data_IF_043049582166
#
_entry.id   IF_043049582166
#
_cell.length_a   1.000
_cell.length_b   1.000
_cell.length_c   1.000
_cell.angle_alpha   90.00
_cell.angle_beta   90.00
_cell.angle_gamma   90.00
#
_symmetry.space_group_name_H-M   'P 1'
#
loop_
_entity.id
_entity.type
_entity.pdbx_description
1 polymer ?
#
# COMPACT_ATOMS: atom_id res chain seq x y z
N UNK A 1 6.57 12.21 -11.44
CA UNK A 1 5.87 11.10 -11.08
C UNK A 1 5.02 12.35 -10.25
N UNK A 2 3.18 11.84 -10.80
CA UNK A 2 1.99 12.16 -9.88
C UNK A 2 1.21 10.77 -9.42
N UNK A 3 0.55 11.47 -8.33
CA UNK A 3 -0.47 10.80 -8.08
C UNK A 3 -2.22 11.01 -8.33
N UNK A 4 -2.37 10.32 -9.22
CA UNK A 4 -3.97 10.51 -10.13
C UNK A 4 -5.25 9.58 -8.94
N UNK A 5 -6.19 10.06 -8.59
CA UNK A 5 -7.14 9.45 -8.37
C UNK A 5 -7.70 8.24 -9.18
N UNK A 6 -7.64 7.29 -7.92
CA UNK A 6 -8.13 6.01 -8.72
C UNK A 6 -9.21 5.72 -9.47
N UNK A 7 -10.50 6.66 -9.19
CA UNK A 7 -11.51 7.45 -9.73
C UNK A 7 -11.70 7.73 -10.80
N UNK A 8 -10.28 8.40 -11.27
CA UNK A 8 -9.95 9.05 -12.29
C UNK A 8 -9.42 7.72 -13.90
N UNK A 9 -9.17 6.67 -12.86
CA UNK A 9 -8.18 5.65 -13.73
C UNK A 9 -8.50 3.98 -13.77
N UNK A 10 -9.65 4.21 -13.38
CA UNK A 10 -10.75 2.85 -13.34
C UNK A 10 -9.97 1.75 -13.39
N UNK A 11 -9.40 1.83 -15.35
CA UNK A 11 -9.25 0.37 -15.81
C UNK A 11 -7.59 0.56 -15.60
N UNK A 12 -7.35 1.48 -15.13
CA UNK A 12 -5.12 1.22 -15.21
C UNK A 12 -5.73 0.68 -13.55
N UNK A 13 -6.27 0.82 -12.45
CA UNK A 13 -5.70 0.97 -11.14
C UNK A 13 -6.49 -0.59 -11.10
N UNK A 14 -7.44 -1.18 -11.57
CA UNK A 14 -7.87 -2.26 -12.07
C UNK A 14 -6.77 -3.42 -12.02
N UNK A 15 -6.38 -2.87 -13.31
CA UNK A 15 -5.46 -3.96 -13.85
C UNK A 15 -4.07 -3.84 -13.05
N UNK A 16 -3.56 -2.62 -12.49
CA UNK A 16 -2.72 -2.58 -11.34
C UNK A 16 -2.68 -3.38 -10.35
N UNK A 17 -3.85 -3.85 -9.62
CA UNK A 17 -4.41 -4.36 -8.60
C UNK A 17 -4.26 -5.62 -8.93
N UNK A 18 -4.79 -6.27 -10.17
CA UNK A 18 -4.73 -7.10 -10.33
C UNK A 18 -3.53 -8.36 -10.21
N UNK A 19 -2.68 -7.49 -10.65
CA UNK A 19 -0.90 -8.25 -11.39
C UNK A 19 -0.50 -8.21 -9.40
N UNK A 20 -0.65 -6.93 -8.65
CA UNK A 20 -0.22 -6.89 -7.30
C UNK A 20 -0.99 -8.13 -5.99
N UNK A 21 -2.43 -8.66 -6.65
CA UNK A 21 -2.95 -9.34 -6.11
C UNK A 21 -1.91 -11.00 -6.26
N UNK A 22 -2.03 -11.17 -8.25
CA UNK A 22 -1.36 -12.41 -8.22
C UNK A 22 0.47 -12.60 -7.78
N UNK A 23 0.56 -11.22 -7.38
CA UNK A 23 2.20 -11.37 -7.03
C UNK A 23 2.01 -11.63 -5.32
N UNK A 24 0.87 -10.99 -4.53
CA UNK A 24 0.90 -11.14 -3.04
C UNK A 24 0.35 -12.51 -3.07
N UNK A 25 -0.20 -14.08 -4.19
CA UNK A 25 -0.88 -15.01 -3.94
C UNK A 25 0.51 -16.02 -3.57
N UNK A 26 1.73 -15.75 -3.99
CA UNK A 26 2.59 -16.24 -3.83
C UNK A 26 3.20 -16.28 -2.00
N UNK A 27 2.56 -15.60 -1.53
CA UNK A 27 2.81 -15.40 0.37
C UNK A 27 1.18 -15.69 1.00
N UNK A 28 0.27 -15.43 0.63
CA UNK A 28 -1.20 -15.49 0.92
C UNK A 28 -1.81 -16.90 -0.41
N UNK A 29 -1.91 -18.05 -0.18
CA UNK A 29 -2.26 -19.00 -0.30
C UNK A 29 -4.16 -18.70 -0.57
N UNK A 30 -4.44 -18.14 0.26
CA UNK A 30 -6.22 -17.55 0.31
C UNK A 30 -6.29 -16.84 -0.63
N UNK A 31 -5.62 -15.88 -1.50
CA UNK A 31 -5.95 -15.16 -2.59
C UNK A 31 -5.80 -15.64 -4.07
N UNK A 32 -4.99 -17.49 -4.33
CA UNK A 32 -5.24 -17.83 -5.05
C UNK A 32 -6.82 -18.51 -5.01
N UNK A 33 -7.41 -18.46 -4.02
CA UNK A 33 -9.00 -19.03 -4.26
C UNK A 33 -10.13 -17.43 -4.66
N UNK A 34 -9.73 -16.37 -4.66
CA UNK A 34 -10.12 -15.16 -5.00
C UNK A 34 -10.34 -14.81 -6.32
N UNK A 35 -9.81 -15.66 -7.05
CA UNK A 35 -9.75 -15.30 -8.86
C UNK A 35 -11.35 -15.34 -9.19
N UNK A 36 -12.00 -14.80 -10.32
CA UNK A 36 -13.28 -15.11 -10.73
C UNK A 36 -13.08 -15.81 -11.73
N UNK A 37 -14.33 -15.91 -12.62
CA UNK A 37 -13.93 -16.90 -13.90
C UNK A 37 -13.29 -15.72 -14.97
N UNK A 38 -13.55 -14.41 -15.06
CA UNK A 38 -12.97 -13.40 -15.89
C UNK A 38 -10.96 -13.78 -15.39
N UNK A 39 -10.71 -14.34 -14.44
CA UNK A 39 -9.20 -14.42 -14.68
C UNK A 39 -8.62 -12.81 -13.32
N UNK A 40 -9.80 -12.48 -12.63
CA UNK A 40 -10.11 -11.22 -11.85
C UNK A 40 -9.86 -11.64 -10.67
N UNK A 41 -8.54 -11.32 -9.67
CA UNK A 41 -8.50 -11.40 -8.40
C UNK A 41 -9.16 -10.36 -7.58
N UNK A 42 -9.96 -10.67 -6.44
CA UNK A 42 -10.90 -9.64 -5.55
C UNK A 42 -11.28 -8.78 -6.39
N UNK A 43 -12.34 -9.04 -7.60
CA UNK A 43 -13.25 -7.79 -8.34
C UNK A 43 -14.12 -7.22 -7.43
N UNK A 44 -14.64 -7.41 -6.53
CA UNK A 44 -15.80 -6.95 -5.73
C UNK A 44 -15.15 -5.72 -4.86
N UNK A 45 -14.37 -6.76 -4.07
CA UNK A 45 -13.37 -5.49 -2.92
C UNK A 45 -12.91 -4.41 -3.94
N UNK A 46 -11.79 -4.11 -5.24
CA UNK A 46 -11.23 -3.59 -5.57
C UNK A 46 -12.60 -2.32 -6.06
N UNK A 47 -13.54 -2.86 -6.51
CA UNK A 47 -15.11 -1.72 -6.82
C UNK A 47 -15.04 -0.71 -5.85
N UNK A 48 -14.79 -1.27 -4.37
CA UNK A 48 -14.93 -0.72 -2.97
C UNK A 48 -14.36 0.50 -3.27
N UNK A 49 -12.88 0.51 -3.56
CA UNK A 49 -12.08 1.63 -3.26
C UNK A 49 -12.26 3.03 -3.91
N UNK A 50 -13.58 3.13 -5.37
CA UNK A 50 -13.73 3.77 -5.52
C UNK A 50 -14.62 4.95 -5.39
N UNK A 51 -15.18 3.96 -4.05
CA UNK A 51 -16.62 5.23 -3.12
C UNK A 51 -15.94 4.97 -1.93
N UNK A 52 -15.38 4.12 -1.53
CA UNK A 52 -15.57 4.36 -0.04
C UNK A 52 -14.57 5.75 0.77
N UNK A 53 -15.33 6.70 1.33
CA UNK A 53 -14.62 7.90 1.59
C UNK A 53 -13.84 7.25 2.89
N UNK A 54 -13.40 6.52 3.69
CA UNK A 54 -12.32 5.66 4.59
C UNK A 54 -10.64 5.88 3.98
N UNK A 55 -10.58 5.72 2.56
CA UNK A 55 -9.71 5.68 1.98
C UNK A 55 -9.91 6.54 1.16
N UNK A 56 -8.11 7.06 0.70
CA UNK A 56 -7.84 7.59 -0.42
C UNK A 56 -6.90 6.56 -1.84
N UNK A 57 -7.08 6.26 -2.34
CA UNK A 57 -6.65 6.10 -4.03
C UNK A 57 -6.21 6.20 -4.65
N UNK A 58 -5.39 6.09 -5.03
CA UNK A 58 -4.48 6.93 -6.68
C UNK A 58 -3.54 5.74 -6.97
N UNK A 59 -3.53 6.00 -8.33
CA UNK A 59 -2.58 5.53 -9.78
C UNK A 59 -1.35 6.46 -9.54
N UNK A 60 0.03 5.68 -9.21
CA UNK A 60 1.24 6.42 -9.53
C UNK A 60 1.68 6.17 -11.32
N UNK A 61 1.88 7.64 -11.33
CA UNK A 61 1.73 7.96 -12.92
C UNK A 61 2.93 8.56 -13.17
N UNK A 62 3.67 7.81 -14.08
CA UNK A 62 5.06 8.85 -14.65
C UNK A 62 4.81 8.61 -15.92
N UNK A 63 5.56 9.83 -16.57
CA UNK A 63 5.45 10.49 -18.01
C UNK A 63 4.30 9.78 -18.80
N UNK A 64 2.79 9.78 -17.83
CA UNK A 64 1.82 9.56 -18.46
C UNK A 64 0.93 7.91 -18.64
N UNK A 65 2.12 7.27 -17.66
CA UNK A 65 2.22 6.09 -18.00
C UNK A 65 1.80 5.63 -16.11
N UNK A 66 1.08 4.85 -16.30
CA UNK A 66 0.07 4.37 -15.14
C UNK A 66 1.36 3.13 -14.39
N UNK A 67 2.38 3.26 -13.08
CA UNK A 67 3.62 2.36 -13.11
C UNK A 67 3.22 1.56 -11.48
N UNK A 68 2.26 1.81 -10.91
CA UNK A 68 1.64 1.65 -9.60
C UNK A 68 0.45 1.92 -9.49
N UNK A 69 0.15 1.74 -7.64
CA UNK A 69 -1.07 2.51 -7.07
C UNK A 69 -0.30 2.85 -5.76
N UNK A 70 -1.22 3.22 -4.74
CA UNK A 70 -1.22 3.71 -3.73
C UNK A 70 -2.89 3.80 -2.81
N UNK A 71 -2.66 3.29 -1.41
CA UNK A 71 -4.02 3.10 -0.77
C UNK A 71 -3.56 3.42 0.50
N UNK A 72 -4.50 4.61 1.02
CA UNK A 72 -4.16 5.53 2.72
C UNK A 72 -5.33 5.46 3.11
N UNK A 73 -5.32 4.77 4.65
CA UNK A 73 -6.67 5.25 5.03
C UNK A 73 -6.49 6.07 5.96
N UNK A 74 -7.58 7.04 6.48
CA UNK A 74 -7.57 8.19 7.14
C UNK A 74 -8.92 7.63 7.84
N UNK A 75 -9.04 6.96 9.31
CA UNK A 75 -10.13 7.08 10.33
C UNK A 75 -9.64 8.05 11.42
N UNK A 76 -10.79 8.24 12.14
CA UNK A 76 -10.39 9.26 13.18
C UNK A 76 -8.77 8.43 13.95
N UNK A 77 -7.90 8.97 14.28
CA UNK A 77 -6.87 9.25 15.29
C UNK A 77 -5.88 8.09 14.73
N UNK A 78 -6.31 7.69 13.31
CA UNK A 78 -5.48 6.38 12.94
C UNK A 78 -5.32 7.07 11.32
N UNK A 79 -4.28 6.67 11.03
CA UNK A 79 -3.93 6.75 9.55
C UNK A 79 -3.07 5.72 9.04
N UNK A 80 -3.27 5.49 7.80
CA UNK A 80 -2.31 3.91 7.31
C UNK A 80 -2.04 4.27 5.78
N UNK A 81 -0.88 3.05 5.56
CA UNK A 81 -0.34 3.00 4.12
C UNK A 81 -0.70 1.91 3.99
N UNK A 82 -2.34 1.46 3.48
CA UNK A 82 -2.71 0.11 3.29
C UNK A 82 -2.17 -0.68 2.48
N UNK A 83 -1.77 -0.06 1.16
CA UNK A 83 -1.70 -0.96 -0.12
C UNK A 83 -0.77 -0.12 -0.65
N UNK A 84 0.78 -0.56 -1.47
CA UNK A 84 1.44 0.30 -2.31
C UNK A 84 2.26 -0.73 -2.99
N UNK A 85 1.99 -0.64 -4.84
CA UNK A 85 2.57 -1.44 -5.52
C UNK A 85 2.99 -0.60 -6.72
N UNK A 86 4.66 -1.14 -7.19
CA UNK A 86 5.06 -0.75 -8.45
C UNK A 86 5.33 -1.96 -8.76
N UNK A 87 5.16 -1.74 -10.83
CA UNK A 87 5.71 -2.64 -11.46
C UNK A 87 7.15 -2.89 -11.49
N UNK A 88 7.37 -3.95 -11.76
CA UNK A 88 8.86 -4.12 -11.57
C UNK A 88 10.23 -3.22 -11.89
N UNK A 89 9.46 -3.16 -13.17
CA UNK A 89 10.61 -1.90 -13.51
C UNK A 89 10.91 -0.82 -12.86
N UNK A 90 9.90 -0.30 -12.20
CA UNK A 90 9.53 1.03 -11.87
C UNK A 90 10.62 0.98 -10.53
N UNK A 91 10.71 -0.50 -9.33
CA UNK A 91 11.45 -0.38 -8.18
C UNK A 91 12.32 0.09 -8.15
N UNK A 92 13.31 0.49 -7.27
CA UNK A 92 14.57 0.23 -6.65
C UNK A 92 14.51 2.10 -7.05
N UNK A 93 13.96 2.64 -7.49
CA UNK A 93 14.07 4.20 -7.90
C UNK A 93 13.75 5.20 -6.96
N UNK A 94 13.41 4.83 -5.96
CA UNK A 94 13.12 5.43 -4.52
C UNK A 94 11.37 5.90 -4.55
N UNK A 95 10.80 5.94 -5.73
CA UNK A 95 9.25 6.20 -5.74
C UNK A 95 8.22 5.92 -4.65
N UNK A 96 8.39 4.47 -4.02
CA UNK A 96 7.31 4.24 -3.00
C UNK A 96 7.93 4.99 -1.85
N UNK A 97 9.27 5.02 -1.57
CA UNK A 97 10.21 5.79 -0.48
C UNK A 97 9.79 7.29 -0.48
N UNK A 98 9.51 7.79 -1.46
CA UNK A 98 9.51 9.53 -1.56
C UNK A 98 7.77 9.78 -0.83
N UNK A 99 6.95 8.55 -2.03
CA UNK A 99 5.17 8.50 -1.34
C UNK A 99 5.54 8.57 -0.21
N UNK A 100 5.49 7.18 0.79
CA UNK A 100 5.60 7.09 2.01
C UNK A 100 6.40 8.27 2.49
N UNK A 101 7.59 8.47 2.61
CA UNK A 101 7.67 10.30 3.11
C UNK A 101 6.87 11.61 3.42
N UNK A 102 6.25 11.42 2.12
CA UNK A 102 5.36 12.40 1.79
C UNK A 102 4.45 12.80 3.01
N UNK A 103 4.01 11.26 2.70
CA UNK A 103 2.74 11.04 3.53
C UNK A 103 2.66 10.97 4.91
N UNK A 104 3.86 10.44 5.72
CA UNK A 104 4.02 10.60 6.92
C UNK A 104 4.49 12.12 7.37
N UNK A 105 5.29 13.06 6.54
CA UNK A 105 5.52 14.53 6.94
C UNK A 105 4.49 15.27 6.85
N UNK A 106 3.16 14.73 6.35
CA UNK A 106 1.82 15.57 6.31
C UNK A 106 1.09 15.31 7.00
N UNK A 107 1.02 14.18 7.80
CA UNK A 107 0.27 13.83 8.96
C UNK A 107 1.03 13.39 10.23
N UNK A 108 -0.28 13.26 11.31
CA UNK A 108 0.46 13.55 12.87
C UNK A 108 -0.07 12.18 12.74
N UNK A 109 -0.16 12.00 14.59
CA UNK A 109 -0.63 10.30 15.18
C UNK A 109 0.01 9.24 14.53
N UNK A 110 -0.61 8.46 14.66
CA UNK A 110 0.22 6.70 14.96
C UNK A 110 -0.30 6.99 13.06
N UNK A 111 0.73 5.89 12.20
CA UNK A 111 0.42 5.59 10.91
C UNK A 111 0.70 3.95 10.98
N UNK A 112 -0.31 3.44 10.81
CA UNK A 112 -0.19 2.03 10.86
C UNK A 112 -0.21 1.27 9.44
N UNK A 113 0.70 0.07 9.11
CA UNK A 113 1.03 -0.60 7.96
C UNK A 113 0.66 -2.23 8.41
N UNK A 114 0.19 -2.82 7.52
CA UNK A 114 0.53 -4.29 7.62
C UNK A 114 1.30 -5.02 6.58
N UNK A 115 2.33 -6.46 7.12
CA UNK A 115 2.79 -6.60 6.32
C UNK A 115 2.79 -8.60 6.75
N UNK A 116 2.42 -9.54 5.34
CA UNK A 116 2.89 -10.32 5.27
C UNK A 116 3.99 -11.37 6.08
N UNK A 117 3.89 -11.77 6.84
CA UNK A 117 5.48 -12.44 7.60
C UNK A 117 6.08 -13.09 6.65
N UNK A 118 5.01 -13.98 6.07
CA UNK A 118 5.82 -15.08 4.74
C UNK A 118 6.77 -13.94 3.70
N UNK A 119 6.11 -12.70 3.29
CA UNK A 119 6.74 -11.84 2.91
C UNK A 119 8.07 -11.20 3.22
N UNK A 120 8.95 -11.90 3.07
CA UNK A 120 10.30 -11.37 3.66
C UNK A 120 11.02 -10.54 2.76
N UNK A 121 11.09 -10.22 1.61
CA UNK A 121 10.88 -8.89 1.38
C UNK A 121 10.74 -7.41 1.29
N UNK A 122 9.02 -7.75 1.69
CA UNK A 122 8.25 -6.52 1.54
C UNK A 122 8.53 -6.07 3.45
N UNK A 123 9.18 -7.46 4.13
CA UNK A 123 9.28 -6.90 5.72
C UNK A 123 10.79 -6.16 5.77
N UNK A 124 11.80 -6.52 5.27
CA UNK A 124 13.18 -5.99 5.08
C UNK A 124 12.98 -4.38 4.37
N UNK A 125 12.20 -4.10 3.37
CA UNK A 125 11.83 -3.07 2.48
C UNK A 125 11.53 -2.37 3.71
N UNK A 126 10.08 -2.58 4.31
CA UNK A 126 9.39 -1.72 5.66
C UNK A 126 10.44 -1.13 6.46
N UNK A 127 11.01 -2.16 6.82
CA UNK A 127 11.74 -2.12 8.29
C UNK A 127 13.02 -0.98 7.98
N UNK A 128 13.91 -1.12 6.40
CA UNK A 128 14.62 -0.33 6.25
C UNK A 128 14.48 1.20 6.35
N UNK A 129 12.76 1.03 5.30
CA UNK A 129 12.18 2.73 5.54
C UNK A 129 12.17 3.03 6.85
N UNK A 130 11.70 2.43 7.57
CA UNK A 130 11.04 3.24 8.81
C UNK A 130 12.33 3.41 9.36
N UNK A 131 13.35 2.42 9.81
CA UNK A 131 14.18 3.25 10.35
C UNK A 131 14.96 4.44 9.70
N UNK A 132 15.07 4.67 8.17
CA UNK A 132 15.35 5.60 7.65
C UNK A 132 14.98 6.74 7.81
N UNK A 133 13.59 6.92 8.22
CA UNK A 133 12.98 8.10 8.46
C UNK A 133 12.85 8.45 9.31
N UNK A 134 13.92 7.63 10.35
CA UNK A 134 14.02 8.12 11.91
C UNK A 134 12.43 8.24 12.99
N UNK A 135 11.27 7.74 12.47
CA UNK A 135 10.21 8.06 13.52
C UNK A 135 10.46 6.66 14.89
N UNK A 136 10.14 6.89 15.47
CA UNK A 136 9.53 5.41 16.64
C UNK A 136 8.61 4.79 16.06
N UNK A 137 9.12 3.67 16.05
CA UNK A 137 7.75 2.45 16.09
C UNK A 137 7.67 1.34 16.63
N UNK A 138 7.07 0.67 16.65
CA UNK A 138 6.50 -0.53 17.24
C UNK A 138 6.13 -1.11 16.54
N UNK A 139 6.72 -2.46 16.43
CA UNK A 139 6.50 -3.87 15.43
C UNK A 139 5.49 -4.99 16.07
N UNK A 140 4.04 -4.97 16.45
CA UNK A 140 3.35 -5.69 16.94
C UNK A 140 3.32 -7.11 16.22
N UNK A 141 3.34 -8.68 16.95
CA UNK A 141 2.67 -9.64 16.89
C UNK A 141 1.43 -9.95 17.09
N UNK A 142 0.48 -9.54 16.58
CA UNK A 142 -0.91 -9.47 17.17
C UNK A 142 -2.19 -10.14 15.81
N UNK A 143 -1.03 -10.49 14.84
CA UNK A 143 -1.80 -11.70 14.13
C UNK A 143 -1.28 -12.65 13.72
N UNK A 144 -1.71 -13.83 13.05
CA UNK A 144 -0.53 -14.92 12.42
C UNK A 144 -0.42 -14.74 11.76
N UNK A 145 -0.43 -13.78 10.92
CA UNK A 145 0.05 -13.95 9.49
C UNK A 145 0.62 -12.58 9.41
N UNK A 146 0.48 -11.78 10.01
CA UNK A 146 1.10 -10.43 9.43
C UNK A 146 1.17 -9.45 10.78
N UNK A 147 2.94 -8.89 10.29
CA UNK A 147 3.32 -8.24 11.47
C UNK A 147 2.31 -6.53 10.92
N UNK A 148 2.24 -5.87 12.25
CA UNK A 148 1.58 -4.82 12.51
C UNK A 148 2.78 -3.63 12.55
N UNK A 149 3.10 -2.55 11.95
CA UNK A 149 3.86 -1.42 12.10
C UNK A 149 2.82 -0.43 12.62
N UNK A 150 3.31 0.21 13.81
CA UNK A 150 2.41 1.79 14.21
C UNK A 150 3.70 2.40 14.26
N UNK A 151 3.63 3.25 13.66
CA UNK A 151 4.49 4.70 13.25
C UNK A 151 4.56 6.05 14.27
N UNK A 152 5.11 6.31 15.05
CA UNK A 152 5.02 7.38 15.89
C UNK A 152 4.98 8.79 14.92
N UNK A 153 4.41 9.46 13.95
CA UNK A 153 4.71 10.54 13.29
C UNK A 153 4.50 11.73 14.38
N UNK A 154 5.56 12.18 14.46
CA UNK A 154 5.86 13.59 14.94
C UNK A 154 4.30 14.81 15.42
N UNK A 155 4.26 14.64 16.52
CA UNK A 155 2.73 15.64 16.41
C UNK A 155 3.07 16.76 16.83
N UNK A 156 4.94 17.24 17.09
CA UNK A 156 5.41 18.46 17.40
C UNK A 156 6.00 18.91 16.38
N UNK A 157 5.66 20.54 16.10
CA UNK A 157 6.30 21.03 14.82
C UNK A 157 7.69 22.19 15.57
#
# INVERSE_FOLDING_TARGET
>A
MELIKSSEMKYAFRNLFNLYAHELSKYNPWLGTQINSDGIYLSEHVEQYFNDTSVDSFCIVEEERPIGFVIFSKSEGNIGIDEIFLIQTSRGLGISEEICKSFWRENKGICSLHVLKANFPAVTYWENLIQKSGYAYEKLDDHEQMWCYEIKLDSSV
#
